data_IF_642562870124
#
_entry.id   IF_642562870124
#
_cell.length_a   1.000
_cell.length_b   1.000
_cell.length_c   1.000
_cell.angle_alpha   90.00
_cell.angle_beta   90.00
_cell.angle_gamma   90.00
#
_symmetry.space_group_name_H-M   'P 1'
#
loop_
_entity.id
_entity.type
_entity.pdbx_description
1 polymer ?
#
# COMPACT_ATOMS: atom_id res chain seq x y z
N UNK A 1 8.91 100.20 27.26
CA UNK A 1 10.14 99.47 26.85
C UNK A 1 10.15 98.10 27.45
N UNK A 2 11.11 97.60 26.52
CA UNK A 2 10.59 96.39 26.07
C UNK A 2 11.41 95.46 27.02
N UNK A 3 11.70 93.97 27.65
CA UNK A 3 12.25 92.41 27.12
C UNK A 3 12.17 91.86 28.71
N UNK A 4 11.62 90.93 28.50
CA UNK A 4 11.56 89.27 27.71
C UNK A 4 12.66 88.80 28.91
N UNK A 5 12.87 87.96 29.57
CA UNK A 5 13.26 86.00 30.05
C UNK A 5 12.17 85.54 30.02
N UNK A 6 12.28 84.43 29.30
CA UNK A 6 10.76 83.43 29.39
C UNK A 6 11.32 82.06 30.34
N UNK A 7 10.71 81.89 30.72
CA UNK A 7 11.11 80.49 31.56
C UNK A 7 9.96 79.42 30.97
N UNK A 8 10.36 78.28 31.45
CA UNK A 8 9.96 76.87 31.65
C UNK A 8 8.95 76.20 31.15
N UNK A 9 9.04 74.54 31.06
CA UNK A 9 8.24 73.94 30.74
C UNK A 9 9.02 72.77 30.06
N UNK A 10 10.17 71.52 30.57
CA UNK A 10 9.46 71.00 31.82
C UNK A 10 8.69 69.38 31.53
N UNK A 11 9.28 68.52 31.74
CA UNK A 11 8.78 67.14 32.42
C UNK A 11 9.46 66.12 31.91
N UNK A 12 10.45 65.50 32.88
CA UNK A 12 10.31 64.68 33.92
C UNK A 12 9.77 63.05 33.38
N UNK A 13 10.35 62.14 34.09
CA UNK A 13 11.04 61.46 34.79
C UNK A 13 10.58 60.42 34.90
N UNK A 14 12.30 58.98 35.70
CA UNK A 14 11.90 58.50 36.10
C UNK A 14 11.85 56.79 35.47
N UNK A 15 12.99 56.38 35.91
CA UNK A 15 13.39 54.81 35.86
C UNK A 15 12.64 54.03 37.34
N UNK A 16 11.80 53.52 37.06
CA UNK A 16 11.37 52.47 37.87
C UNK A 16 10.10 51.08 37.55
N UNK A 17 11.04 49.97 37.71
CA UNK A 17 10.42 49.05 38.54
C UNK A 17 9.25 48.21 38.12
N UNK A 18 9.88 46.83 38.02
CA UNK A 18 8.35 45.48 38.14
C UNK A 18 7.11 45.66 38.08
N UNK A 19 6.89 44.86 36.89
CA UNK A 19 5.65 43.74 37.47
C UNK A 19 5.72 43.19 36.45
N UNK A 20 5.17 42.09 36.63
CA UNK A 20 4.09 41.15 35.82
C UNK A 20 5.34 39.64 34.92
N UNK A 21 6.31 38.71 35.60
CA UNK A 21 6.36 37.42 35.17
C UNK A 21 4.00 36.72 34.98
N UNK A 22 4.47 36.52 33.65
CA UNK A 22 3.63 35.47 33.21
C UNK A 22 3.41 35.60 31.78
N UNK A 23 4.25 34.53 30.78
CA UNK A 23 3.67 34.05 30.11
C UNK A 23 4.19 32.37 29.68
N UNK A 24 4.39 31.88 30.77
CA UNK A 24 5.18 30.62 30.20
C UNK A 24 4.05 29.59 29.56
N UNK A 25 4.14 28.72 28.51
CA UNK A 25 3.69 27.99 27.65
C UNK A 25 3.08 28.26 26.26
N UNK A 26 3.90 28.66 25.54
CA UNK A 26 3.84 28.37 24.02
C UNK A 26 3.48 27.18 24.15
N UNK A 27 2.05 26.41 24.05
CA UNK A 27 1.52 25.27 23.65
C UNK A 27 2.30 24.91 22.28
N UNK A 28 3.21 23.74 21.88
CA UNK A 28 3.65 23.11 20.84
C UNK A 28 2.03 22.33 20.45
N UNK A 29 1.18 22.94 20.10
CA UNK A 29 0.03 22.11 19.10
C UNK A 29 0.61 21.55 17.53
N UNK A 30 2.00 21.43 17.78
CA UNK A 30 2.56 20.70 16.41
C UNK A 30 2.70 18.69 16.76
N UNK A 31 2.15 18.96 17.80
CA UNK A 31 2.71 16.89 18.57
C UNK A 31 1.39 16.14 18.27
N UNK A 32 0.26 17.01 17.99
CA UNK A 32 -1.23 16.06 17.89
C UNK A 32 -1.66 15.36 16.52
N UNK A 33 -0.47 15.03 15.95
CA UNK A 33 -0.79 14.20 14.31
C UNK A 33 0.32 12.52 14.77
N UNK A 34 1.26 12.43 15.41
CA UNK A 34 2.33 11.36 15.35
C UNK A 34 1.47 10.37 15.65
N UNK A 35 -0.02 10.03 15.71
CA UNK A 35 -0.32 8.91 15.82
C UNK A 35 0.58 7.55 15.81
N UNK A 36 1.47 7.14 16.14
CA UNK A 36 2.05 5.76 16.29
C UNK A 36 0.56 5.13 15.28
N UNK A 37 1.76 4.30 14.42
CA UNK A 37 0.90 3.24 13.58
C UNK A 37 0.87 2.15 14.64
N UNK A 38 -0.36 1.78 14.74
CA UNK A 38 -0.66 0.75 15.38
C UNK A 38 0.17 -0.43 15.60
N UNK A 39 0.43 -0.88 16.62
CA UNK A 39 1.66 -2.44 16.92
C UNK A 39 0.69 -3.11 16.03
N UNK A 40 1.52 -3.68 14.72
CA UNK A 40 1.14 -4.97 13.77
C UNK A 40 0.45 -6.11 14.79
N UNK A 41 -0.53 -6.50 14.43
CA UNK A 41 -1.19 -7.42 14.92
C UNK A 41 -0.41 -8.70 14.36
N UNK A 42 0.39 -9.54 15.78
CA UNK A 42 1.02 -10.42 15.39
C UNK A 42 0.35 -11.82 15.51
N UNK A 43 0.42 -12.26 13.71
CA UNK A 43 -0.14 -13.23 14.03
C UNK A 43 -0.33 -14.66 14.73
N UNK A 44 -1.08 -15.18 15.05
CA UNK A 44 -0.89 -16.15 15.87
C UNK A 44 -0.47 -17.66 15.02
N UNK A 45 0.49 -18.33 15.64
CA UNK A 45 0.87 -19.61 15.18
C UNK A 45 -0.12 -20.82 14.01
N UNK A 46 -1.22 -20.67 14.15
CA UNK A 46 -2.46 -21.44 14.06
C UNK A 46 -2.78 -20.94 12.55
N UNK A 47 -2.85 -19.41 12.29
CA UNK A 47 -3.20 -18.63 11.58
C UNK A 47 -2.13 -18.82 10.54
N UNK A 48 -0.70 -18.73 11.34
CA UNK A 48 0.51 -19.12 9.89
C UNK A 48 0.86 -20.43 9.42
N UNK A 49 0.38 -21.45 9.91
CA UNK A 49 0.32 -22.87 9.87
C UNK A 49 -1.20 -22.84 8.68
N UNK A 50 -1.95 -22.67 8.65
CA UNK A 50 -3.02 -22.30 8.20
C UNK A 50 -2.95 -21.98 6.44
N UNK A 51 -2.22 -20.83 6.29
CA UNK A 51 -1.76 -19.73 5.28
C UNK A 51 -0.51 -20.79 4.57
N UNK A 52 0.49 -21.18 5.44
CA UNK A 52 1.27 -21.92 4.82
C UNK A 52 1.24 -22.98 4.44
N UNK A 53 0.00 -23.79 4.94
CA UNK A 53 -0.83 -25.26 4.01
C UNK A 53 -1.31 -24.90 3.31
N UNK A 54 -2.28 -23.52 2.99
CA UNK A 54 -2.94 -22.82 1.80
C UNK A 54 -2.13 -23.16 0.26
N UNK A 55 -1.06 -22.42 1.16
CA UNK A 55 -0.04 -22.06 -0.40
C UNK A 55 0.73 -23.70 -0.59
N UNK A 56 0.67 -24.20 0.39
CA UNK A 56 1.75 -25.56 -0.17
C UNK A 56 0.35 -26.18 -1.25
N UNK A 57 -0.98 -26.65 -0.77
CA UNK A 57 -1.59 -26.88 -1.50
C UNK A 57 -2.06 -26.36 -2.85
N UNK A 58 -2.05 -25.01 -2.70
CA UNK A 58 -2.33 -23.98 -4.03
C UNK A 58 -0.43 -24.30 -4.96
N UNK A 59 0.17 -24.27 -4.50
CA UNK A 59 1.84 -24.86 -4.97
C UNK A 59 1.56 -25.96 -5.73
N UNK A 60 1.06 -26.80 -5.10
CA UNK A 60 0.77 -28.48 -5.96
C UNK A 60 -0.25 -28.47 -6.67
N UNK A 61 -1.04 -27.89 -6.74
CA UNK A 61 -2.09 -27.42 -7.97
C UNK A 61 -1.81 -27.22 -9.41
N UNK A 62 -0.87 -26.00 -8.87
CA UNK A 62 -0.21 -25.07 -10.37
C UNK A 62 1.11 -25.84 -10.22
N UNK A 63 1.90 -26.62 -10.29
CA UNK A 63 2.26 -27.57 -10.38
C UNK A 63 1.94 -28.43 -11.58
N UNK A 64 0.69 -29.05 -10.80
CA UNK A 64 0.32 -30.21 -11.58
C UNK A 64 -0.69 -29.65 -12.68
N UNK A 65 -0.98 -28.47 -12.72
CA UNK A 65 -1.61 -27.59 -14.00
C UNK A 65 -0.59 -27.33 -15.31
N UNK A 66 0.76 -26.88 -14.70
CA UNK A 66 1.96 -26.62 -15.49
C UNK A 66 1.88 -27.99 -15.93
N UNK A 67 2.58 -29.43 -15.33
CA UNK A 67 3.00 -30.43 -16.15
C UNK A 67 1.93 -30.94 -17.07
N UNK A 68 0.63 -30.90 -16.62
CA UNK A 68 -0.42 -31.04 -17.81
C UNK A 68 -0.80 -30.44 -18.84
N UNK A 69 -0.10 -29.22 -19.08
CA UNK A 69 -0.09 -28.50 -20.15
C UNK A 69 -0.40 -28.02 -20.80
N UNK A 70 -2.35 -28.02 -20.65
CA UNK A 70 -3.27 -27.55 -21.30
C UNK A 70 -4.17 -26.62 -20.38
N UNK A 71 -4.58 -25.39 -21.13
CA UNK A 71 -5.56 -24.99 -20.32
C UNK A 71 -4.68 -23.43 -18.98
N UNK A 72 -3.68 -22.97 -19.66
CA UNK A 72 -2.79 -22.05 -19.73
C UNK A 72 -3.61 -21.19 -18.37
N UNK A 73 -4.46 -20.55 -19.11
CA UNK A 73 -5.36 -19.40 -18.61
C UNK A 73 -6.43 -20.28 -18.01
N UNK A 74 -7.24 -19.89 -17.11
CA UNK A 74 -8.02 -20.25 -16.81
C UNK A 74 -9.32 -20.30 -17.97
N UNK A 75 -9.20 -19.16 -18.78
CA UNK A 75 -10.50 -18.56 -19.63
C UNK A 75 -10.37 -20.00 -20.84
N UNK A 76 -9.12 -20.27 -20.73
CA UNK A 76 -9.08 -21.48 -22.08
C UNK A 76 -9.98 -22.89 -21.73
N UNK A 77 -9.90 -23.07 -20.39
CA UNK A 77 -11.08 -24.09 -20.23
C UNK A 77 -12.57 -24.41 -20.19
N UNK A 78 -12.91 -22.56 -20.72
CA UNK A 78 -14.09 -22.31 -20.46
C UNK A 78 -15.14 -22.79 -22.23
N UNK A 79 -15.93 -23.52 -21.38
CA UNK A 79 -16.67 -23.71 -23.33
C UNK A 79 -16.72 -22.72 -24.29
N UNK A 80 -16.30 -22.93 -25.35
CA UNK A 80 -15.96 -23.06 -26.75
C UNK A 80 -16.43 -21.31 -27.14
N UNK A 81 -17.96 -21.05 -27.07
CA UNK A 81 -18.68 -19.82 -26.77
C UNK A 81 -18.08 -18.72 -25.99
N UNK A 82 -17.85 -19.34 -24.54
CA UNK A 82 -18.02 -18.43 -23.46
C UNK A 82 -16.09 -17.91 -23.69
N UNK A 83 -15.36 -18.74 -23.78
CA UNK A 83 -14.01 -18.79 -23.92
C UNK A 83 -13.69 -17.75 -25.05
N UNK A 84 -14.51 -17.86 -26.54
CA UNK A 84 -14.83 -16.62 -27.71
C UNK A 84 -14.74 -15.40 -27.18
N UNK A 85 -15.94 -15.40 -26.45
CA UNK A 85 -16.21 -14.03 -25.48
C UNK A 85 -15.39 -13.78 -25.04
N UNK A 86 -14.79 -14.20 -24.07
CA UNK A 86 -13.98 -13.96 -22.75
C UNK A 86 -12.64 -13.20 -23.48
N UNK A 87 -12.14 -13.70 -24.67
CA UNK A 87 -11.19 -13.08 -25.47
C UNK A 87 -11.21 -12.02 -26.61
N UNK A 88 -12.81 -11.96 -26.38
CA UNK A 88 -12.90 -10.76 -27.50
C UNK A 88 -13.26 -9.64 -26.57
N UNK A 89 -13.47 -10.06 -25.05
CA UNK A 89 -13.18 -8.83 -24.28
C UNK A 89 -12.21 -8.37 -23.77
N UNK A 90 -11.11 -9.61 -23.64
CA UNK A 90 -9.74 -8.82 -23.29
C UNK A 90 -9.57 -8.49 -24.19
N UNK A 91 -9.23 -7.85 -25.71
CA UNK A 91 -8.88 -7.42 -26.70
C UNK A 91 -9.68 -6.33 -26.58
N UNK A 92 -10.65 -5.79 -26.09
CA UNK A 92 -11.45 -4.83 -25.90
C UNK A 92 -11.00 -3.96 -24.51
N UNK A 93 -9.62 -4.24 -23.86
CA UNK A 93 -9.06 -4.06 -22.98
C UNK A 93 -9.90 -4.60 -21.64
N UNK A 94 -11.01 -5.20 -21.62
CA UNK A 94 -11.50 -5.74 -20.12
C UNK A 94 -10.59 -6.31 -19.75
N UNK A 95 -10.72 -6.71 -18.29
CA UNK A 95 -10.03 -7.15 -17.35
C UNK A 95 -11.15 -8.71 -16.91
N UNK A 96 -10.05 -9.91 -16.98
CA UNK A 96 -11.39 -11.21 -16.12
C UNK A 96 -10.26 -11.48 -15.40
N UNK A 97 -11.69 -11.69 -14.16
CA UNK A 97 -11.04 -11.82 -12.84
C UNK A 97 -11.77 -12.80 -12.23
N UNK A 98 -11.22 -14.10 -11.21
CA UNK A 98 -11.99 -15.03 -11.25
C UNK A 98 -11.17 -15.17 -9.58
N UNK A 99 -12.24 -15.50 -8.41
CA UNK A 99 -11.68 -15.88 -7.04
C UNK A 99 -11.54 -17.12 -7.16
N UNK A 100 -10.24 -17.77 -6.86
CA UNK A 100 -9.82 -18.53 -6.38
C UNK A 100 -9.79 -19.07 -4.83
N UNK A 101 -9.78 -20.68 -4.77
CA UNK A 101 -10.46 -21.25 -3.11
C UNK A 101 -8.98 -22.59 -3.30
N UNK A 102 -8.32 -22.90 -2.69
CA UNK A 102 -7.28 -24.10 -2.35
C UNK A 102 -8.06 -24.95 -1.06
N UNK A 103 -8.81 -25.94 -1.42
CA UNK A 103 -9.70 -27.18 -0.44
C UNK A 103 -8.30 -27.89 -0.36
N UNK A 104 -8.48 -28.41 0.87
CA UNK A 104 -8.26 -30.22 1.47
C UNK A 104 -9.67 -30.66 1.23
N UNK A 105 -9.29 -31.71 1.12
CA UNK A 105 -10.36 -33.18 0.89
C UNK A 105 -11.72 -32.12 0.21
N UNK A 106 -11.97 -31.21 -0.89
CA UNK A 106 -13.45 -30.58 -1.21
C UNK A 106 -13.63 -29.64 -0.10
N UNK A 107 -12.86 -29.23 1.19
CA UNK A 107 -13.71 -28.72 2.00
C UNK A 107 -12.27 -26.95 2.13
N UNK A 108 -12.74 -26.15 2.59
CA UNK A 108 -12.17 -24.72 2.59
C UNK A 108 -11.45 -24.90 4.15
N UNK A 109 -10.31 -24.81 3.41
CA UNK A 109 -9.22 -24.72 4.42
C UNK A 109 -9.87 -23.56 6.20
N UNK A 110 -9.79 -23.75 7.32
CA UNK A 110 -9.58 -23.57 8.28
C UNK A 110 -8.53 -22.02 8.46
N UNK A 111 -8.75 -20.82 8.52
CA UNK A 111 -7.99 -20.14 8.84
C UNK A 111 -8.21 -18.83 10.34
N UNK A 112 -8.27 -19.41 11.56
CA UNK A 112 -8.59 -18.94 12.43
C UNK A 112 -7.76 -17.47 12.78
N UNK A 113 -8.64 -16.60 12.85
CA UNK A 113 -8.27 -15.09 13.13
C UNK A 113 -7.25 -14.49 12.20
N UNK A 114 -7.56 -15.30 10.32
CA UNK A 114 -7.61 -14.98 9.29
C UNK A 114 -7.87 -15.06 8.08
N UNK A 115 -8.28 -14.37 7.30
CA UNK A 115 -8.99 -14.30 6.33
C UNK A 115 -7.84 -14.45 4.52
N UNK A 116 -8.01 -15.36 3.91
CA UNK A 116 -7.50 -15.70 3.05
C UNK A 116 -8.32 -15.41 1.52
N UNK A 117 -7.49 -14.19 0.98
CA UNK A 117 -8.07 -13.69 -0.39
C UNK A 117 -7.31 -14.01 -1.32
N UNK A 118 -8.03 -14.85 -2.40
CA UNK A 118 -7.17 -15.76 -3.89
C UNK A 118 -7.79 -15.27 -4.98
N UNK A 119 -7.23 -15.04 -5.67
CA UNK A 119 -7.81 -14.01 -7.03
C UNK A 119 -6.99 -14.55 -8.48
N UNK A 120 -7.41 -14.95 -9.43
CA UNK A 120 -6.79 -15.09 -10.61
C UNK A 120 -6.97 -14.00 -11.68
N UNK A 121 -6.21 -13.65 -12.22
CA UNK A 121 -6.63 -12.17 -13.61
C UNK A 121 -6.20 -12.63 -14.66
N UNK A 122 -6.91 -12.14 -15.69
CA UNK A 122 -6.30 -12.12 -17.35
C UNK A 122 -6.62 -10.58 -17.71
N UNK A 123 -6.03 -9.90 -18.11
CA UNK A 123 -5.78 -8.90 -19.46
C UNK A 123 -4.57 -9.23 -20.40
N UNK A 124 -5.01 -8.53 -21.28
CA UNK A 124 -4.14 -8.39 -22.64
C UNK A 124 -4.17 -7.20 -23.34
N UNK A 125 -2.46 -6.70 -23.12
CA UNK A 125 -1.68 -5.53 -23.60
C UNK A 125 -1.23 -5.47 -24.78
N UNK A 126 -1.79 -4.66 -25.99
CA UNK A 126 -1.88 -5.29 -27.08
C UNK A 126 -0.35 -4.16 -27.74
N UNK A 127 0.20 -4.73 -28.18
CA UNK A 127 1.65 -4.35 -28.90
C UNK A 127 2.68 -4.30 -27.79
N UNK A 128 2.69 -5.01 -26.44
CA UNK A 128 3.47 -5.43 -25.35
C UNK A 128 4.01 -6.73 -26.01
N UNK A 129 5.61 -6.95 -25.71
CA UNK A 129 6.16 -7.80 -25.56
C UNK A 129 6.16 -8.74 -23.95
N UNK A 130 6.95 -9.57 -23.51
CA UNK A 130 6.83 -10.31 -22.10
C UNK A 130 8.29 -9.57 -21.60
N UNK A 131 8.92 -9.50 -22.18
CA UNK A 131 10.43 -8.63 -22.04
C UNK A 131 10.31 -6.94 -21.09
N UNK A 132 8.87 -6.29 -22.19
CA UNK A 132 8.05 -5.13 -21.93
C UNK A 132 7.43 -4.74 -20.27
N UNK A 133 6.53 -6.68 -20.05
CA UNK A 133 5.79 -6.54 -19.12
C UNK A 133 6.42 -6.68 -18.14
N UNK A 134 7.91 -7.86 -17.91
CA UNK A 134 8.87 -7.91 -16.87
C UNK A 134 9.13 -7.10 -16.14
N UNK A 135 10.03 -6.16 -17.66
CA UNK A 135 10.62 -5.11 -17.33
C UNK A 135 10.21 -3.82 -16.39
N UNK A 136 8.48 -4.12 -16.25
CA UNK A 136 7.46 -3.24 -15.26
C UNK A 136 7.57 -4.02 -14.12
N UNK A 137 7.10 -4.64 -14.38
CA UNK A 137 6.87 -5.99 -13.10
C UNK A 137 8.40 -6.40 -12.50
N UNK A 138 9.07 -6.35 -12.45
CA UNK A 138 10.49 -6.81 -11.81
C UNK A 138 10.85 -5.74 -11.19
N UNK A 139 10.79 -4.16 -11.97
CA UNK A 139 11.40 -3.04 -11.18
C UNK A 139 10.69 -2.08 -10.24
N UNK A 140 10.77 -3.03 -8.74
CA UNK A 140 10.19 -2.87 -7.83
C UNK A 140 10.84 -1.45 -7.28
N UNK A 141 12.01 -0.94 -7.58
CA UNK A 141 12.67 0.14 -7.20
C UNK A 141 11.65 1.02 -7.54
N UNK A 142 11.05 0.97 -8.83
CA UNK A 142 10.20 2.30 -9.61
C UNK A 142 8.72 2.09 -8.65
N UNK A 143 8.54 1.54 -8.26
CA UNK A 143 6.84 0.88 -8.17
C UNK A 143 6.22 1.84 -7.08
N UNK A 144 7.08 2.89 -6.20
CA UNK A 144 6.30 3.71 -5.42
C UNK A 144 5.63 4.80 -6.96
N UNK A 145 6.94 4.76 -7.69
CA UNK A 145 6.37 6.06 -8.73
C UNK A 145 5.37 5.42 -9.62
N UNK A 146 5.07 4.39 -10.01
CA UNK A 146 4.29 3.54 -10.85
C UNK A 146 2.49 3.82 -10.46
N UNK A 147 2.82 3.09 -9.39
CA UNK A 147 1.72 3.04 -8.61
C UNK A 147 1.18 4.13 -7.53
N UNK A 148 2.02 5.17 -7.32
CA UNK A 148 1.31 6.46 -6.27
C UNK A 148 -0.09 6.36 -6.86
N UNK A 149 -0.66 6.97 -5.72
CA UNK A 149 -0.26 6.97 -4.43
C UNK A 149 -0.41 6.04 -3.44
N UNK A 150 -1.10 4.86 -4.04
CA UNK A 150 -1.38 3.63 -3.45
C UNK A 150 -0.26 2.87 -2.92
N UNK A 151 1.39 3.15 -3.46
CA UNK A 151 2.35 2.72 -3.22
C UNK A 151 3.24 3.76 -2.69
N UNK A 152 3.34 4.13 -1.16
CA UNK A 152 4.59 5.24 -0.96
C UNK A 152 5.76 5.14 -1.44
N UNK A 153 5.96 3.96 -0.48
CA UNK A 153 7.75 3.27 -0.86
C UNK A 153 8.14 2.17 -1.78
N UNK A 154 8.90 1.82 -2.40
CA UNK A 154 8.80 0.87 -2.31
C UNK A 154 10.52 1.16 -2.83
N UNK A 155 11.09 -0.53 -2.78
CA UNK A 155 12.93 -0.91 -2.71
C UNK A 155 12.95 -2.42 -2.85
N UNK A 156 14.08 -2.81 -3.59
CA UNK A 156 14.47 -3.96 -3.87
C UNK A 156 15.54 -4.08 -2.33
N UNK A 157 15.61 -5.34 -1.65
CA UNK A 157 15.99 -5.46 -0.60
C UNK A 157 17.49 -6.48 -1.02
N UNK A 158 16.96 -7.62 -1.61
CA UNK A 158 18.09 -8.41 -2.43
C UNK A 158 17.82 -8.96 -3.85
N UNK A 159 17.96 -9.63 -4.49
CA UNK A 159 17.93 -10.80 -5.48
C UNK A 159 18.34 -11.60 -5.85
N UNK A 160 18.12 -12.60 -5.91
CA UNK A 160 19.06 -13.95 -6.68
C UNK A 160 18.07 -14.48 -7.82
N UNK A 161 18.62 -14.21 -9.16
CA UNK A 161 18.08 -14.57 -9.93
C UNK A 161 16.55 -14.18 -10.01
N UNK A 162 15.57 -14.46 -10.32
CA UNK A 162 14.14 -14.57 -10.26
C UNK A 162 13.48 -14.82 -8.72
N UNK A 163 14.40 -14.74 -7.80
CA UNK A 163 13.50 -14.44 -6.39
C UNK A 163 14.33 -12.79 -6.11
N UNK A 164 13.33 -12.64 -5.44
CA UNK A 164 13.26 -11.22 -5.23
C UNK A 164 12.77 -10.72 -3.73
N UNK A 165 14.00 -10.31 -2.93
CA UNK A 165 12.79 -10.05 -1.25
C UNK A 165 13.05 -8.31 -1.61
N UNK A 166 11.44 -7.73 -1.00
CA UNK A 166 11.07 -6.53 -1.71
C UNK A 166 10.38 -5.79 -0.43
N UNK A 167 10.44 -4.42 -0.31
CA UNK A 167 9.84 -3.80 1.00
C UNK A 167 9.36 -2.68 -0.10
N UNK A 168 7.72 -2.51 0.61
CA UNK A 168 6.63 -2.20 -0.16
C UNK A 168 5.67 -1.50 1.11
N UNK A 169 5.80 -0.40 1.13
CA UNK A 169 5.17 0.74 1.91
C UNK A 169 3.35 0.95 0.94
N UNK A 170 2.32 0.67 1.25
CA UNK A 170 1.29 0.76 1.11
C UNK A 170 0.14 2.20 2.08
N UNK A 171 -0.21 2.60 0.77
CA UNK A 171 -1.17 3.78 1.46
C UNK A 171 -2.53 3.44 0.93
N UNK A 172 -3.51 3.72 1.47
CA UNK A 172 -4.77 3.18 1.55
C UNK A 172 -5.63 4.50 1.74
N UNK A 173 -6.77 5.31 0.85
CA UNK A 173 -7.22 6.08 1.44
C UNK A 173 -9.14 5.67 1.37
N UNK A 174 -9.62 5.68 1.92
CA UNK A 174 -11.09 5.21 1.46
C UNK A 174 -12.32 6.63 2.35
N UNK A 175 -12.16 6.56 3.32
CA UNK A 175 -12.47 7.37 4.57
C UNK A 175 -11.58 8.23 5.11
N UNK A 176 -10.80 7.02 5.99
CA UNK A 176 -9.26 6.83 6.47
C UNK A 176 -8.43 6.81 5.98
N UNK A 177 -7.41 7.50 6.12
CA UNK A 177 -5.98 6.78 5.53
C UNK A 177 -4.85 5.42 6.56
N UNK A 178 -5.07 4.84 5.83
CA UNK A 178 -3.96 3.52 6.30
C UNK A 178 -2.62 3.25 5.20
N UNK A 179 -1.94 2.96 6.48
CA UNK A 179 -0.72 3.06 5.80
C UNK A 179 -0.39 1.71 6.38
N UNK A 180 0.57 0.93 5.65
CA UNK A 180 0.34 -0.83 5.30
C UNK A 180 2.57 -0.94 5.53
#
# INVERSE_FOLDING_TARGET
MVRQVKGRGDKRLGIAATLLTAMVLQLTAADLARAGEPEPVKLKSQTREAFDRYVKLTEARNEEELKRGTNLLWIDGLPPEQRAEAYAALKRGEVKMQKLESLENGKPISCPGGIIHHWTGVVFIPGATLDDVLGMLEDYDKHSVYYAPDVERSKIESRAGDHFRVFLRFRRHKVITVVL
#
